data_IF_957113061807
#
_entry.id   IF_957113061807
#
_cell.length_a   1.000
_cell.length_b   1.000
_cell.length_c   1.000
_cell.angle_alpha   90.00
_cell.angle_beta   90.00
_cell.angle_gamma   90.00
#
_symmetry.space_group_name_H-M   'P 1'
#
loop_
_entity.id
_entity.type
_entity.pdbx_description
1 polymer ?
#
# COMPACT_ATOMS: atom_id res chain seq x y z
N UNK A 1 0.81 -11.01 -5.10
CA UNK A 1 -0.69 -10.18 -5.23
C UNK A 1 -1.07 -10.16 -3.41
N UNK A 2 -1.88 -9.19 -3.25
CA UNK A 2 -2.38 -9.13 -1.75
C UNK A 2 -4.31 -9.48 -1.94
N UNK A 3 -4.81 -10.39 -1.08
CA UNK A 3 -6.20 -10.90 -0.73
C UNK A 3 -6.54 -10.65 0.77
N UNK A 4 -8.19 -10.98 0.99
CA UNK A 4 -8.26 -11.10 1.70
C UNK A 4 -7.62 -11.77 3.35
N UNK A 5 -7.18 -11.03 4.05
CA UNK A 5 -6.49 -11.52 5.41
C UNK A 5 -5.18 -11.74 5.06
N UNK A 6 -4.55 -11.10 3.63
CA UNK A 6 -3.25 -10.64 3.97
C UNK A 6 -2.70 -9.86 4.29
N UNK A 7 -1.39 -10.29 5.39
CA UNK A 7 -0.86 -9.03 5.90
C UNK A 7 0.11 -7.94 5.33
N UNK A 8 0.52 -7.02 5.56
CA UNK A 8 1.24 -6.26 4.97
C UNK A 8 2.32 -5.49 5.76
N UNK A 9 2.91 -5.12 5.43
CA UNK A 9 3.77 -3.98 6.08
C UNK A 9 3.68 -2.22 5.58
N UNK A 10 3.97 -1.92 6.48
CA UNK A 10 3.67 -0.46 6.39
C UNK A 10 4.63 0.41 5.99
N UNK A 11 5.06 0.94 4.98
CA UNK A 11 5.75 1.81 4.42
C UNK A 11 5.99 3.25 4.57
N UNK A 12 5.16 3.64 5.44
CA UNK A 12 5.44 5.32 5.51
C UNK A 12 5.35 5.43 7.24
N UNK A 13 5.69 6.77 7.78
CA UNK A 13 6.13 6.73 9.53
C UNK A 13 4.33 7.36 9.90
N UNK A 14 3.38 7.08 9.57
CA UNK A 14 1.93 6.82 10.05
C UNK A 14 2.07 6.59 11.47
N UNK A 15 2.81 5.64 11.76
CA UNK A 15 2.66 4.98 12.83
C UNK A 15 2.27 3.55 13.02
N UNK A 16 1.19 3.28 11.68
CA UNK A 16 1.19 1.79 11.65
C UNK A 16 2.28 1.17 11.32
N UNK A 17 2.22 0.02 11.65
CA UNK A 17 3.57 -1.30 11.22
C UNK A 17 3.20 -2.19 10.69
N UNK A 18 2.06 -2.70 10.89
CA UNK A 18 1.31 -3.83 9.73
C UNK A 18 0.21 -3.73 9.87
N UNK A 19 -0.51 -4.16 8.39
CA UNK A 19 -2.34 -3.79 8.02
C UNK A 19 -2.42 -5.65 7.58
N UNK A 20 -3.66 -5.91 8.35
CA UNK A 20 -4.40 -7.03 7.66
C UNK A 20 -5.21 -6.27 6.27
N UNK A 21 -5.47 -7.18 5.39
CA UNK A 21 -6.45 -6.44 3.82
C UNK A 21 -7.54 -7.51 4.43
N UNK A 22 -8.68 -6.57 4.70
CA UNK A 22 -9.95 -6.60 4.81
C UNK A 22 -10.94 -6.83 3.42
N UNK A 23 -10.94 -5.85 2.34
CA UNK A 23 -11.43 -5.92 1.45
C UNK A 23 -10.11 -5.37 0.14
N UNK A 24 -10.64 -5.73 -1.22
CA UNK A 24 -9.82 -5.35 -2.32
C UNK A 24 -10.94 -3.88 -2.65
N UNK A 25 -10.56 -2.61 -3.11
CA UNK A 25 -11.73 -2.19 -3.50
C UNK A 25 -11.76 -2.38 -5.34
N UNK A 26 -12.50 -1.62 -5.87
CA UNK A 26 -12.34 -1.84 -7.99
C UNK A 26 -13.69 -2.61 -8.48
N UNK A 27 -14.67 -3.41 -7.76
CA UNK A 27 -15.23 -4.37 -8.16
C UNK A 27 -16.01 -4.85 -7.21
N UNK A 28 -17.23 -5.60 -7.47
CA UNK A 28 -17.99 -6.27 -6.53
C UNK A 28 -17.48 -7.89 -6.58
N UNK A 29 -16.69 -8.85 -7.44
CA UNK A 29 -15.90 -9.51 -7.57
C UNK A 29 -14.60 -9.73 -7.25
N UNK A 30 -13.75 -8.31 -6.73
CA UNK A 30 -12.45 -8.97 -7.06
C UNK A 30 -11.40 -9.12 -5.89
N UNK A 31 -10.94 -9.89 -6.28
CA UNK A 31 -10.46 -11.11 -5.20
C UNK A 31 -8.48 -10.82 -5.07
N UNK A 32 -7.87 -10.27 -5.64
CA UNK A 32 -6.79 -9.91 -5.40
C UNK A 32 -6.47 -8.37 -5.73
N UNK A 33 -5.68 -7.79 -4.76
CA UNK A 33 -5.42 -6.18 -5.16
C UNK A 33 -3.27 -6.33 -5.97
N UNK A 34 -3.38 -5.14 -6.70
CA UNK A 34 -1.72 -5.40 -7.31
C UNK A 34 -1.47 -3.91 -6.74
N UNK A 35 0.02 -3.79 -7.13
CA UNK A 35 0.71 -2.11 -7.09
C UNK A 35 -0.15 -1.66 -7.42
N UNK A 36 -0.53 -0.71 -6.88
CA UNK A 36 -1.60 0.75 -7.11
C UNK A 36 -2.93 0.96 -6.82
N UNK A 37 -3.27 -0.63 -6.38
CA UNK A 37 -4.77 -0.77 -6.16
C UNK A 37 -5.14 -0.40 -4.43
N UNK A 38 -6.24 0.60 -4.31
CA UNK A 38 -6.42 0.43 -2.75
C UNK A 38 -7.32 -0.60 -2.46
N UNK A 39 -6.65 -0.61 -1.08
CA UNK A 39 -7.32 -1.79 0.05
C UNK A 39 -7.91 -1.62 1.25
N UNK A 40 -9.13 -1.44 1.69
CA UNK A 40 -9.54 -1.42 3.47
C UNK A 40 -9.17 -2.74 3.97
N UNK A 41 -8.08 -2.32 4.93
CA UNK A 41 -7.03 -3.02 5.93
C UNK A 41 -7.27 -2.17 7.30
N UNK A 42 -7.23 -3.43 8.30
CA UNK A 42 -7.33 -3.30 9.46
C UNK A 42 -5.84 -3.09 10.15
N UNK A 43 -5.76 -2.13 11.10
CA UNK A 43 -3.97 -1.73 11.73
C UNK A 43 -4.01 -2.86 13.07
N UNK A 44 -3.12 -3.88 12.21
CA UNK A 44 -2.15 -5.03 13.73
C UNK A 44 -1.39 -4.91 14.52
N UNK A 45 -0.77 -3.88 14.06
CA UNK A 45 0.71 -3.47 14.76
C UNK A 45 0.64 -1.75 15.14
N UNK A 46 0.69 -0.92 16.04
CA UNK A 46 0.90 0.70 15.44
C UNK A 46 2.15 0.83 16.64
N UNK A 47 2.61 2.14 16.39
CA UNK A 47 3.47 2.34 17.40
C UNK A 47 2.60 3.45 18.38
N UNK A 48 2.98 3.59 19.68
CA UNK A 48 2.58 4.28 21.05
C UNK A 48 2.65 5.86 20.22
N UNK A 49 1.05 6.67 20.68
CA UNK A 49 1.39 7.88 20.34
C UNK A 49 1.61 8.14 18.68
N UNK A 50 0.70 7.27 17.93
CA UNK A 50 0.41 7.28 16.61
C UNK A 50 -0.50 8.14 16.31
N UNK A 51 -0.33 8.74 15.50
CA UNK A 51 -2.00 9.09 14.49
C UNK A 51 -3.00 7.83 14.09
N UNK A 52 -2.72 6.79 14.39
CA UNK A 52 -3.49 5.40 14.21
C UNK A 52 -3.24 5.16 15.26
N UNK A 53 -4.71 3.99 15.60
CA UNK A 53 -4.45 3.16 16.70
C UNK A 53 -4.43 1.91 16.01
N UNK A 54 -3.94 0.92 16.91
CA UNK A 54 -4.05 -0.59 16.32
C UNK A 54 -6.10 -1.37 16.99
N UNK A 55 -6.29 -1.99 15.77
CA UNK A 55 -7.63 -2.18 15.17
C UNK A 55 -8.90 -1.18 14.66
N UNK A 56 -8.13 0.13 13.96
CA UNK A 56 -8.79 0.69 13.73
C UNK A 56 -8.56 0.19 12.03
N UNK A 57 -9.68 0.89 11.12
CA UNK A 57 -10.07 0.68 9.57
C UNK A 57 -9.38 1.61 9.07
N UNK A 58 -8.65 1.19 8.32
CA UNK A 58 -8.06 2.25 7.02
C UNK A 58 -7.93 1.95 5.95
N UNK A 59 -7.71 3.08 4.63
CA UNK A 59 -7.52 2.48 3.59
C UNK A 59 -6.03 2.42 3.15
N UNK A 60 -5.25 2.04 2.31
CA UNK A 60 -4.12 1.99 2.17
C UNK A 60 -4.37 1.70 0.69
N UNK A 61 -2.83 2.23 0.27
CA UNK A 61 -2.61 1.87 -1.12
C UNK A 61 -1.25 0.75 -1.37
N UNK A 62 -1.65 -0.55 -2.14
CA UNK A 62 -0.39 -1.32 -2.46
C UNK A 62 0.92 -0.26 -3.20
N UNK A 63 1.98 -0.50 -2.45
CA UNK A 63 2.98 0.05 -3.24
C UNK A 63 3.96 -0.86 -3.75
N UNK A 64 4.42 -2.08 -3.02
CA UNK A 64 5.04 -3.39 -3.38
C UNK A 64 4.66 -4.61 -3.04
N UNK A 65 4.87 -5.76 -3.99
CA UNK A 65 4.38 -6.93 -3.95
C UNK A 65 5.60 -7.79 -4.06
N UNK A 66 5.56 -8.98 -3.35
CA UNK A 66 5.90 -10.26 -3.52
C UNK A 66 6.26 -10.58 -4.31
N UNK A 67 4.92 -11.05 -5.16
CA UNK A 67 4.51 -11.52 -6.25
C UNK A 67 5.13 -10.55 -7.63
N UNK A 68 5.64 -11.23 -8.85
CA UNK A 68 5.99 -10.41 -9.67
C UNK A 68 5.12 -9.99 -10.47
N UNK A 69 4.79 -9.17 -11.11
CA UNK A 69 4.25 -8.40 -12.18
C UNK A 69 4.54 -7.81 -13.84
N UNK A 70 3.81 -8.62 -14.15
CA UNK A 70 4.28 -7.85 -15.67
C UNK A 70 4.03 -6.45 -15.89
N UNK A 71 4.86 -5.80 -16.54
CA UNK A 71 4.69 -4.26 -16.84
C UNK A 71 4.20 -4.13 -18.68
N UNK A 72 3.56 -3.44 -18.76
CA UNK A 72 3.50 -3.25 -20.52
C UNK A 72 4.50 -3.75 -21.34
N UNK A 73 6.20 -3.31 -20.46
CA UNK A 73 6.90 -3.47 -21.93
C UNK A 73 7.61 -4.85 -21.46
N UNK A 74 6.97 -5.69 -20.96
CA UNK A 74 7.07 -7.23 -21.15
C UNK A 74 7.86 -7.05 -19.93
N UNK A 75 8.51 -6.30 -19.11
CA UNK A 75 9.75 -6.89 -18.04
C UNK A 75 8.55 -7.09 -16.94
N UNK A 76 9.43 -7.63 -15.94
CA UNK A 76 8.51 -8.37 -14.73
C UNK A 76 9.36 -7.32 -13.44
N UNK A 77 8.66 -6.75 -12.28
CA UNK A 77 8.91 -6.88 -11.00
C UNK A 77 8.49 -7.35 -10.17
N UNK A 78 9.23 -7.48 -9.20
CA UNK A 78 8.80 -7.96 -7.88
C UNK A 78 9.64 -7.55 -6.68
N UNK A 79 8.95 -7.31 -5.66
CA UNK A 79 9.75 -6.68 -4.14
C UNK A 79 10.20 -7.84 -3.12
N UNK A 80 10.79 -7.52 -2.20
CA UNK A 80 11.20 -8.75 -0.95
C UNK A 80 10.05 -8.47 -0.37
N UNK A 81 9.05 -7.68 -0.23
CA UNK A 81 8.21 -7.68 0.71
C UNK A 81 6.62 -6.92 -0.21
N UNK A 82 5.68 -7.75 0.87
CA UNK A 82 4.33 -7.01 0.51
C UNK A 82 4.14 -5.44 1.18
N UNK A 83 3.92 -4.51 0.71
CA UNK A 83 3.80 -3.40 1.44
C UNK A 83 2.51 -2.58 1.22
N UNK A 84 2.24 -1.71 1.70
CA UNK A 84 1.32 -0.34 1.54
C UNK A 84 1.26 0.82 2.61
N UNK A 85 0.98 2.15 1.94
CA UNK A 85 0.53 3.31 2.28
C UNK A 85 -0.66 3.60 3.04
N UNK A 86 -1.03 3.69 4.03
CA UNK A 86 -1.93 4.37 4.49
C UNK A 86 -2.55 5.58 3.93
N UNK A 87 -3.89 6.00 3.79
CA UNK A 87 -3.96 7.02 2.39
C UNK A 87 -5.45 7.35 3.48
N UNK A 88 -5.62 8.63 3.00
CA UNK A 88 -7.28 9.46 3.59
C UNK A 88 -7.92 9.34 2.32
N UNK A 89 -9.17 10.10 2.76
CA UNK A 89 -10.70 10.23 1.73
C UNK A 89 -9.91 11.02 0.33
N UNK A 90 -8.65 11.32 0.41
CA UNK A 90 -8.53 12.22 -0.72
C UNK A 90 -7.18 11.67 -1.88
N UNK A 91 -7.11 10.14 -0.98
CA UNK A 91 -6.16 9.34 -2.04
C UNK A 91 -4.85 10.19 -1.53
N UNK A 92 -4.34 10.94 -0.72
CA UNK A 92 -3.31 11.39 -0.04
C UNK A 92 -2.62 10.46 1.23
N UNK A 93 -1.48 10.19 1.29
CA UNK A 93 -0.81 9.90 1.99
C UNK A 93 -0.82 10.19 3.51
N UNK A 94 -1.09 9.85 4.65
CA UNK A 94 -1.50 10.10 6.19
C UNK A 94 0.08 10.29 6.86
N UNK A 95 0.76 9.64 6.34
CA UNK A 95 2.32 9.55 6.68
C UNK A 95 2.80 10.82 5.77
N UNK A 96 3.80 11.87 6.11
CA UNK A 96 4.94 12.72 5.67
C UNK A 96 6.12 11.91 4.90
N UNK A 97 6.57 10.50 5.00
CA UNK A 97 7.54 10.20 4.54
C UNK A 97 7.46 8.85 4.16
N UNK A 98 7.85 8.16 2.80
CA UNK A 98 7.89 7.16 2.72
C UNK A 98 9.04 6.09 2.87
N UNK A 99 9.09 4.70 3.21
CA UNK A 99 10.11 3.92 3.30
C UNK A 99 10.10 2.54 2.24
N UNK A 100 11.85 2.98 1.51
CA UNK A 100 11.78 2.47 0.94
C UNK A 100 11.19 2.11 -0.79
N UNK A 101 11.54 1.43 -1.62
CA UNK A 101 11.43 1.86 -3.08
C UNK A 101 9.72 1.79 -3.54
N UNK A 102 9.43 2.07 -4.35
CA UNK A 102 8.10 1.96 -4.60
C UNK A 102 7.93 1.89 -6.29
N UNK A 103 6.86 1.04 -6.72
CA UNK A 103 6.63 0.53 -7.94
C UNK A 103 5.94 1.99 -8.65
N UNK A 104 6.30 2.62 -9.68
CA UNK A 104 6.21 3.44 -10.86
C UNK A 104 4.58 3.63 -11.36
N UNK A 105 4.45 2.43 -11.15
CA UNK A 105 2.82 1.98 -11.49
C UNK A 105 1.65 3.19 -11.03
N UNK A 106 2.12 3.46 -9.49
CA UNK A 106 1.42 4.64 -8.79
C UNK A 106 1.09 5.67 -9.55
N UNK A 107 1.39 6.19 -10.71
CA UNK A 107 1.70 6.93 -11.45
C UNK A 107 -0.04 6.99 -12.12
N UNK A 108 -0.19 5.74 -12.64
CA UNK A 108 -1.40 5.31 -12.93
C UNK A 108 -2.94 5.70 -12.26
N UNK A 109 -2.16 5.75 -10.86
CA UNK A 109 -3.26 5.84 -10.02
C UNK A 109 -3.81 6.84 -9.47
N UNK A 110 -3.13 7.87 -9.98
CA UNK A 110 -2.95 9.45 -9.40
C UNK A 110 -2.37 9.63 -8.31
N UNK A 111 -1.13 8.76 -7.55
CA UNK A 111 -0.26 8.74 -5.90
C UNK A 111 0.45 9.53 -6.35
N UNK A 112 0.61 10.18 -7.01
CA UNK A 112 1.88 11.70 -7.12
C UNK A 112 2.31 11.93 -6.35
N UNK A 113 1.30 12.18 -4.87
CA UNK A 113 2.36 12.33 -3.64
C UNK A 113 3.21 11.18 -3.18
N UNK A 114 2.67 10.61 -3.45
CA UNK A 114 3.51 9.24 -2.85
C UNK A 114 4.60 9.20 -3.71
N UNK A 115 4.33 9.55 -4.92
CA UNK A 115 5.64 9.09 -5.58
C UNK A 115 7.01 10.39 -5.39
N UNK A 116 6.38 11.16 -5.08
CA UNK A 116 7.37 12.54 -4.50
C UNK A 116 8.16 12.15 -3.59
N UNK A 117 7.05 11.74 -2.49
CA UNK A 117 7.97 11.01 -1.22
C UNK A 117 8.73 10.24 -1.17
N UNK A 118 8.65 8.84 -1.99
CA UNK A 118 9.39 8.17 -2.31
C UNK A 118 11.05 8.21 -2.33
N UNK A 119 12.00 7.64 -1.58
CA UNK A 119 13.08 7.90 -1.84
C UNK A 119 13.93 6.81 -3.28
N UNK A 120 13.08 6.09 -3.74
CA UNK A 120 13.49 5.36 -5.24
C UNK A 120 12.09 4.75 -5.77
N UNK A 121 12.03 5.34 -6.75
CA UNK A 121 10.67 4.70 -7.74
C UNK A 121 11.42 3.90 -9.17
N UNK A 122 10.87 2.52 -8.82
CA UNK A 122 11.34 1.41 -10.14
C UNK A 122 10.24 1.31 -11.00
#
# INVERSE_FOLDING_TARGET
MIQTQSILEVADNSGAKRLMCIKVLGGSKRRYARVGDIIVASIKDCQTHSKVKSGDVVKAVVVRTKKEFRRPDGSYIKFDTNSAVVIDGKREPVGTRIFGPVARELRAGKFMRILSLAPEVL
#
